data_IF_950543816800
#
_entry.id   IF_950543816800
#
_cell.length_a   1.000
_cell.length_b   1.000
_cell.length_c   1.000
_cell.angle_alpha   90.00
_cell.angle_beta   90.00
_cell.angle_gamma   90.00
#
_symmetry.space_group_name_H-M   'P 1'
#
loop_
_entity.id
_entity.type
_entity.pdbx_description
1 polymer ?
#
# COMPACT_ATOMS: atom_id res chain seq x y z
N UNK A 1 -25.04 -5.10 -4.13
CA UNK A 1 -23.71 -4.34 -3.69
C UNK A 1 -23.22 -4.00 -2.49
N UNK A 2 -22.01 -4.71 -1.74
CA UNK A 2 -22.15 -4.61 -0.14
C UNK A 2 -22.03 -2.83 0.22
N UNK A 3 -21.62 -2.34 1.44
CA UNK A 3 -21.36 -0.76 1.33
C UNK A 3 -19.83 -1.37 1.63
N UNK A 4 -19.29 -2.09 2.65
CA UNK A 4 -17.35 -1.82 2.08
C UNK A 4 -17.13 -2.09 0.89
N UNK A 5 -17.91 -2.38 -0.40
CA UNK A 5 -16.79 -2.44 -1.79
C UNK A 5 -17.37 -1.17 -2.35
N UNK A 6 -18.24 -0.25 -1.72
CA UNK A 6 -18.37 1.07 -2.44
C UNK A 6 -17.26 1.53 -1.73
N UNK A 7 -16.91 1.92 -0.49
CA UNK A 7 -16.34 2.76 0.20
C UNK A 7 -14.64 1.93 -0.57
N UNK A 8 -14.56 0.83 -0.83
CA UNK A 8 -13.17 0.09 -1.12
C UNK A 8 -13.10 1.34 -2.56
N UNK A 9 -13.90 1.23 -3.35
CA UNK A 9 -14.15 1.21 -5.09
C UNK A 9 -14.30 2.90 -4.98
N UNK A 10 -14.53 3.97 -3.78
CA UNK A 10 -14.38 5.02 -3.61
C UNK A 10 -12.82 5.13 -3.37
N UNK A 11 -12.10 4.87 -2.83
CA UNK A 11 -10.30 4.69 -2.34
C UNK A 11 -9.88 4.57 -4.27
N UNK A 12 -10.24 4.06 -4.62
CA UNK A 12 -9.72 3.58 -6.19
C UNK A 12 -10.18 5.01 -7.33
N UNK A 13 -11.01 5.36 -6.49
CA UNK A 13 -11.44 6.49 -7.29
C UNK A 13 -10.70 7.85 -6.90
N UNK A 14 -10.51 7.65 -5.28
CA UNK A 14 -9.44 8.99 -4.87
C UNK A 14 -7.58 8.75 -4.98
N UNK A 15 -7.64 7.30 -5.92
CA UNK A 15 -6.08 7.26 -6.15
C UNK A 15 -5.65 8.52 -7.39
N UNK A 16 -6.47 8.65 -8.13
CA UNK A 16 -6.48 9.38 -9.58
C UNK A 16 -6.48 11.26 -8.78
N UNK A 17 -7.63 11.36 -7.93
CA UNK A 17 -7.21 12.69 -7.19
C UNK A 17 -5.30 12.98 -6.51
N UNK A 18 -5.40 11.53 -5.98
CA UNK A 18 -3.77 12.26 -5.74
C UNK A 18 -2.66 11.75 -6.20
N UNK A 19 -2.89 11.27 -7.38
CA UNK A 19 -2.07 11.46 -8.25
C UNK A 19 -1.69 12.67 -8.97
N UNK A 20 -2.88 13.29 -9.61
CA UNK A 20 -3.32 14.49 -9.89
C UNK A 20 -2.70 15.58 -9.28
N UNK A 21 -3.06 15.54 -7.99
CA UNK A 21 -2.59 16.74 -6.59
C UNK A 21 -0.99 16.83 -7.09
N UNK A 22 -0.01 15.25 -6.86
CA UNK A 22 1.02 15.64 -6.95
C UNK A 22 2.19 15.97 -8.01
N UNK A 23 1.18 15.74 -9.22
CA UNK A 23 1.37 16.12 -10.72
C UNK A 23 1.77 17.56 -10.59
N UNK A 24 0.85 18.33 -10.23
CA UNK A 24 0.17 19.62 -9.84
C UNK A 24 1.07 20.20 -8.95
N UNK A 25 1.98 19.98 -8.23
CA UNK A 25 2.55 20.26 -6.72
C UNK A 25 1.94 20.55 -6.05
N UNK A 26 0.74 19.98 -6.02
CA UNK A 26 -0.20 20.59 -4.73
C UNK A 26 -0.39 19.71 -3.72
N UNK A 27 0.59 20.22 -3.12
CA UNK A 27 0.79 19.04 -1.56
C UNK A 27 0.36 18.81 -0.60
N UNK A 28 -0.73 19.94 -0.25
CA UNK A 28 -1.47 20.30 0.77
C UNK A 28 -2.83 19.40 0.39
N UNK A 29 -3.08 19.03 -0.85
CA UNK A 29 -4.07 18.53 -1.86
C UNK A 29 -4.04 17.51 -1.79
N UNK A 30 -2.73 16.92 -1.96
CA UNK A 30 -2.13 15.68 -1.93
C UNK A 30 -2.10 14.94 -0.77
N UNK A 31 -2.05 15.50 0.11
CA UNK A 31 -1.65 14.79 1.65
C UNK A 31 -3.67 14.89 1.97
N UNK A 32 -4.56 15.65 1.83
CA UNK A 32 -5.56 15.88 2.15
C UNK A 32 -6.00 14.37 1.43
N UNK A 33 -6.14 14.21 0.49
CA UNK A 33 -6.87 13.26 -0.40
C UNK A 33 -6.29 11.83 -0.07
N UNK A 34 -4.62 12.05 0.32
CA UNK A 34 -3.69 10.47 0.47
C UNK A 34 -4.44 9.92 2.09
N UNK A 35 -4.48 11.11 3.02
CA UNK A 35 -5.41 11.31 4.27
C UNK A 35 -6.71 10.16 4.55
N UNK A 36 -7.37 10.72 3.66
CA UNK A 36 -8.77 10.56 3.26
C UNK A 36 -9.06 8.85 2.66
N UNK A 37 -8.02 8.68 1.74
CA UNK A 37 -7.82 7.35 1.33
C UNK A 37 -7.54 6.33 2.02
N UNK A 38 -6.39 6.65 3.18
CA UNK A 38 -6.07 6.01 3.81
C UNK A 38 -7.21 5.77 5.27
N UNK A 39 -7.37 6.55 5.71
CA UNK A 39 -8.58 6.34 6.45
C UNK A 39 -10.04 5.94 5.86
N UNK A 40 -10.21 6.08 4.79
CA UNK A 40 -11.30 5.03 4.22
C UNK A 40 -11.48 3.89 4.76
N UNK A 41 -9.72 3.48 4.21
CA UNK A 41 -9.69 1.78 4.79
C UNK A 41 -9.96 1.42 5.82
N UNK A 42 -9.42 1.88 7.20
CA UNK A 42 -9.86 1.48 8.73
C UNK A 42 -11.44 1.64 8.75
N UNK A 43 -11.67 2.79 7.85
CA UNK A 43 -13.67 2.74 8.38
C UNK A 43 -14.35 1.66 7.51
N UNK A 44 -13.52 0.79 6.67
CA UNK A 44 -13.99 -0.17 5.91
C UNK A 44 -13.65 -1.70 6.55
N UNK A 45 -12.70 -1.53 7.23
CA UNK A 45 -12.44 -2.91 8.05
C UNK A 45 -13.12 -2.97 9.48
N UNK A 46 -13.52 -1.74 9.55
CA UNK A 46 -14.35 -1.53 11.43
C UNK A 46 -15.90 -1.73 10.49
N UNK A 47 -16.25 -1.26 9.40
CA UNK A 47 -17.50 -1.99 9.08
C UNK A 47 -18.24 -2.65 8.71
N UNK A 48 -17.34 -3.40 8.03
CA UNK A 48 -17.45 -4.76 7.72
C UNK A 48 -17.34 -5.59 9.01
N UNK A 49 -16.45 -5.38 9.67
CA UNK A 49 -16.60 -6.38 11.21
C UNK A 49 -17.77 -5.86 11.70
N UNK A 50 -18.12 -4.73 12.26
CA UNK A 50 -19.84 -4.34 12.89
C UNK A 50 -20.77 -4.71 11.98
N UNK A 51 -20.87 -4.89 11.07
CA UNK A 51 -22.16 -5.36 10.25
C UNK A 51 -21.93 -6.97 9.60
N UNK A 52 -21.21 -7.34 10.07
CA UNK A 52 -21.07 -9.09 10.04
C UNK A 52 -21.01 -9.57 8.54
N UNK A 53 -20.62 -8.15 7.68
CA UNK A 53 -20.71 -8.35 6.14
C UNK A 53 -19.23 -8.50 5.39
N UNK A 54 -18.54 -9.73 6.22
CA UNK A 54 -17.52 -9.73 6.03
C UNK A 54 -17.24 -11.03 4.64
N UNK A 55 -16.94 -10.53 2.99
CA UNK A 55 -17.15 -11.80 2.25
C UNK A 55 -15.75 -11.66 1.55
N UNK A 56 -15.30 -12.92 0.99
CA UNK A 56 -14.06 -13.25 0.60
C UNK A 56 -13.62 -12.29 -0.75
N UNK A 57 -14.54 -12.16 -1.70
CA UNK A 57 -14.46 -11.22 -3.16
C UNK A 57 -14.01 -9.94 -2.05
N UNK A 58 -14.54 -9.55 -1.64
CA UNK A 58 -14.64 -8.25 -0.94
C UNK A 58 -13.05 -7.92 -0.29
N UNK A 59 -12.27 -8.95 0.48
CA UNK A 59 -11.11 -8.91 1.11
C UNK A 59 -10.19 -8.95 -0.43
N UNK A 60 -10.80 -10.09 -1.17
CA UNK A 60 -9.45 -9.78 -2.35
C UNK A 60 -9.41 -8.58 -3.43
N UNK A 61 -10.84 -7.88 -3.26
CA UNK A 61 -10.67 -6.63 -4.00
C UNK A 61 -10.26 -5.27 -2.96
N UNK A 62 -10.14 -5.47 -1.84
CA UNK A 62 -9.79 -4.35 -1.06
C UNK A 62 -8.27 -4.92 -0.80
N UNK A 63 -7.51 -6.07 -0.75
CA UNK A 63 -6.68 -6.09 -1.32
C UNK A 63 -5.74 -5.51 -2.52
N UNK A 64 -6.15 -5.91 -3.23
CA UNK A 64 -5.96 -5.14 -4.97
C UNK A 64 -6.11 -3.74 -4.89
N UNK A 65 -6.91 -2.87 -3.95
CA UNK A 65 -7.16 -1.45 -4.69
C UNK A 65 -6.09 -1.09 -3.25
N UNK A 66 -5.70 -1.40 -2.15
CA UNK A 66 -5.20 -1.14 -1.21
C UNK A 66 -3.59 -0.78 -2.26
N UNK A 67 -3.24 -1.88 -2.50
CA UNK A 67 -2.09 -1.95 -3.64
C UNK A 67 -1.75 -0.81 -4.74
N UNK A 68 -2.98 -0.34 -5.20
CA UNK A 68 -3.05 0.06 -6.23
C UNK A 68 -2.94 1.71 -5.75
N UNK A 69 -3.42 1.61 -4.77
CA UNK A 69 -3.62 3.32 -3.86
C UNK A 69 -1.99 3.61 -3.65
N UNK A 70 -1.69 2.63 -2.72
CA UNK A 70 -0.12 2.47 -2.75
C UNK A 70 1.35 3.14 -3.15
N UNK A 71 0.83 2.43 -4.58
CA UNK A 71 1.71 2.12 -5.41
C UNK A 71 2.25 3.04 -6.46
N UNK A 72 0.46 3.40 -7.15
CA UNK A 72 0.02 4.86 -7.90
C UNK A 72 0.91 6.52 -6.67
N UNK A 73 0.65 6.41 -5.53
CA UNK A 73 1.33 7.73 -5.01
C UNK A 73 2.57 7.47 -5.05
N UNK A 74 3.37 6.53 -4.77
CA UNK A 74 5.07 6.17 -4.25
C UNK A 74 5.50 6.45 -5.96
N UNK A 75 4.92 6.00 -7.41
CA UNK A 75 5.05 6.31 -8.59
C UNK A 75 5.05 7.79 -8.93
N UNK A 76 3.66 8.12 -8.63
CA UNK A 76 3.87 9.91 -8.59
C UNK A 76 5.09 10.76 -8.03
N UNK A 77 5.43 10.02 -6.16
CA UNK A 77 6.71 10.28 -5.79
C UNK A 77 7.92 10.34 -6.83
N UNK A 78 8.45 9.71 -8.16
CA UNK A 78 8.93 9.61 -8.05
C UNK A 78 10.26 10.41 -8.32
N UNK A 79 9.80 12.05 -9.06
CA UNK A 79 11.07 12.83 -8.64
C UNK A 79 11.29 13.13 -7.05
N UNK A 80 10.58 12.68 -6.33
CA UNK A 80 11.42 13.06 -4.86
C UNK A 80 11.51 11.75 -4.40
N UNK A 81 10.98 10.60 -4.70
CA UNK A 81 11.95 9.12 -4.11
C UNK A 81 12.42 8.56 -4.95
N UNK A 82 13.65 7.89 -4.66
CA UNK A 82 14.15 7.28 -5.70
C UNK A 82 13.52 5.90 -6.56
N UNK A 83 13.52 6.19 -7.79
CA UNK A 83 13.04 5.38 -8.87
C UNK A 83 13.36 3.95 -8.67
N UNK A 84 14.11 3.62 -8.23
CA UNK A 84 14.78 2.34 -7.80
C UNK A 84 13.84 1.59 -6.93
N UNK A 85 13.85 2.61 -5.13
CA UNK A 85 12.49 2.34 -4.34
C UNK A 85 11.26 1.79 -4.96
N UNK A 86 10.90 2.79 -5.48
CA UNK A 86 9.68 2.66 -6.37
C UNK A 86 9.31 1.60 -6.70
N UNK A 87 9.98 1.21 -7.74
CA UNK A 87 10.30 0.02 -8.92
C UNK A 87 10.42 -1.26 -7.43
N UNK A 88 11.23 -1.17 -6.81
CA UNK A 88 11.41 -2.48 -5.83
C UNK A 88 9.91 -2.90 -4.97
N UNK A 89 9.62 -2.05 -4.72
CA UNK A 89 8.13 -1.91 -3.87
C UNK A 89 7.21 -2.43 -4.62
N UNK A 90 6.61 -1.99 -5.99
CA UNK A 90 5.88 -2.25 -6.78
C UNK A 90 6.06 -3.91 -7.30
N UNK A 91 7.57 -4.16 -7.84
CA UNK A 91 7.59 -5.58 -8.63
C UNK A 91 7.00 -6.52 -6.82
N UNK A 92 8.13 -5.90 -5.90
CA UNK A 92 8.06 -7.29 -4.39
C UNK A 92 6.28 -7.11 -4.16
N UNK A 93 5.22 -5.99 -4.44
CA UNK A 93 4.33 -6.47 -3.63
C UNK A 93 3.33 -6.87 -4.71
N UNK A 94 3.60 -6.79 -6.27
CA UNK A 94 2.95 -7.72 -7.18
C UNK A 94 3.67 -9.23 -7.22
N UNK A 95 4.24 -9.60 -7.18
CA UNK A 95 4.84 -10.85 -6.47
C UNK A 95 3.88 -11.62 -5.51
N UNK A 96 4.42 -10.76 -4.35
CA UNK A 96 3.41 -11.46 -3.03
C UNK A 96 2.34 -11.31 -3.70
N UNK A 97 1.36 -10.78 -3.93
CA UNK A 97 -0.15 -10.63 -4.34
C UNK A 97 -0.37 -11.52 -5.20
N UNK A 98 0.27 -11.87 -6.59
CA UNK A 98 0.11 -13.40 -7.66
C UNK A 98 0.37 -14.44 -6.91
N UNK A 99 1.28 -14.57 -5.93
CA UNK A 99 1.59 -15.71 -5.16
C UNK A 99 -0.09 -16.02 -4.11
N UNK A 100 -0.12 -15.09 -3.44
CA UNK A 100 -1.34 -15.39 -2.48
C UNK A 100 -2.43 -15.74 -3.29
N UNK A 101 -2.79 -15.37 -4.54
CA UNK A 101 -4.15 -15.63 -5.36
C UNK A 101 -3.78 -16.75 -5.89
N UNK A 102 -2.27 -17.18 -6.57
CA UNK A 102 -2.37 -18.81 -6.90
C UNK A 102 -2.51 -19.31 -5.73
N UNK A 103 -2.07 -18.96 -4.59
CA UNK A 103 -1.77 -20.08 -3.68
C UNK A 103 -3.60 -20.85 -2.89
N UNK A 104 -4.31 -19.48 -3.28
CA UNK A 104 -5.40 -19.28 -2.53
C UNK A 104 -6.96 -19.86 -4.33
N UNK A 105 -6.18 -20.14 -5.46
CA UNK A 105 -6.41 -21.15 -6.32
C UNK A 105 -6.25 -22.71 -5.92
N UNK A 106 -5.14 -22.91 -5.22
CA UNK A 106 -4.79 -24.21 -4.90
C UNK A 106 -5.56 -24.73 -3.67
N UNK A 107 -6.47 -23.85 -3.09
CA UNK A 107 -6.96 -24.00 -1.77
C UNK A 107 -5.83 -24.43 -0.46
N UNK A 108 -5.21 -23.22 -0.65
CA UNK A 108 -4.05 -22.73 0.08
C UNK A 108 -3.75 -21.76 0.66
N UNK A 109 -4.13 -21.75 2.17
CA UNK A 109 -4.37 -20.43 2.55
C UNK A 109 -2.83 -19.60 2.78
N UNK A 110 -2.12 -18.68 2.33
CA UNK A 110 -0.93 -17.86 2.41
C UNK A 110 -1.59 -17.00 3.63
N UNK A 111 -1.31 -17.55 4.64
CA UNK A 111 -1.41 -16.25 5.97
C UNK A 111 -0.65 -14.77 5.86
N UNK A 112 -1.35 -14.04 6.39
CA UNK A 112 -0.61 -12.63 6.27
C UNK A 112 0.75 -12.90 7.37
N UNK A 113 1.52 -12.22 7.04
CA UNK A 113 2.54 -11.90 8.29
C UNK A 113 2.88 -10.57 8.53
N UNK A 114 3.58 -10.02 10.27
CA UNK A 114 3.33 -8.81 10.44
C UNK A 114 4.13 -8.21 9.89
N UNK A 115 5.32 -8.62 9.49
CA UNK A 115 6.50 -8.10 8.33
C UNK A 115 5.67 -7.30 7.24
N UNK A 116 5.09 -8.40 6.66
CA UNK A 116 4.26 -7.49 5.59
C UNK A 116 2.86 -6.22 6.02
N UNK A 117 3.02 -6.16 7.15
CA UNK A 117 2.38 -4.92 7.77
C UNK A 117 3.34 -4.40 7.88
N UNK A 118 4.40 -4.50 8.76
CA UNK A 118 5.43 -3.21 9.19
C UNK A 118 5.74 -2.92 7.68
N UNK A 119 6.32 -3.32 6.76
CA UNK A 119 6.34 -2.97 5.67
C UNK A 119 5.33 -1.77 5.27
N UNK A 120 3.87 -1.97 5.16
CA UNK A 120 3.32 -1.22 4.48
C UNK A 120 3.22 0.30 5.50
N UNK A 121 3.02 -0.01 7.15
CA UNK A 121 3.19 1.13 7.73
C UNK A 121 4.18 2.35 7.59
N UNK A 122 5.20 1.23 7.62
CA UNK A 122 6.68 2.30 7.02
C UNK A 122 6.49 2.88 5.47
N UNK A 123 6.04 2.86 4.65
CA UNK A 123 5.32 3.12 3.10
C UNK A 123 4.39 4.44 3.18
N UNK A 124 3.50 4.28 4.12
CA UNK A 124 2.48 4.83 4.61
C UNK A 124 3.20 5.93 5.27
N UNK A 125 4.13 5.98 6.42
CA UNK A 125 4.57 7.02 6.84
C UNK A 125 5.92 7.83 6.10
N UNK A 126 6.20 6.92 4.84
CA UNK A 126 7.41 7.70 3.94
C UNK A 126 6.34 8.62 3.08
N UNK A 127 5.38 8.15 2.92
CA UNK A 127 4.06 9.10 2.06
C UNK A 127 3.95 10.18 2.78
N UNK A 128 3.17 9.92 3.89
CA UNK A 128 2.85 11.38 4.09
C UNK A 128 3.87 11.87 4.83
N UNK A 129 5.27 11.46 5.27
CA UNK A 129 6.41 12.95 5.55
C UNK A 129 6.30 13.55 4.34
N UNK A 130 6.96 12.67 3.33
CA UNK A 130 7.23 13.46 2.20
C UNK A 130 6.10 14.35 2.09
N UNK A 131 5.06 13.96 1.31
CA UNK A 131 3.45 14.81 1.39
C UNK A 131 3.76 16.34 2.62
N UNK A 132 4.02 15.97 3.73
CA UNK A 132 3.51 16.77 4.69
C UNK A 132 4.99 18.11 4.65
N UNK A 133 5.75 17.34 4.95
CA UNK A 133 6.99 18.61 4.55
C UNK A 133 6.92 19.21 3.50
N UNK A 134 6.87 18.92 2.20
CA UNK A 134 6.78 19.12 0.89
C UNK A 134 5.59 20.48 1.06
N UNK A 135 4.36 19.98 1.62
CA UNK A 135 2.89 20.83 2.09
C UNK A 135 3.77 22.02 3.13
N UNK A 136 4.83 22.06 3.63
CA UNK A 136 4.74 22.98 4.26
C UNK A 136 6.22 23.64 3.50
N UNK A 137 6.87 23.46 2.69
CA UNK A 137 8.08 23.79 2.03
C UNK A 137 9.55 24.02 2.58
N UNK A 138 8.83 22.93 3.66
CA UNK A 138 10.41 22.36 4.33
C UNK A 138 11.37 21.47 4.04
N UNK A 139 12.48 21.41 3.55
CA UNK A 139 13.25 20.27 2.83
C UNK A 139 13.98 19.23 4.28
N UNK A 140 13.45 17.98 4.08
CA UNK A 140 14.33 17.39 5.60
C UNK A 140 15.10 16.03 4.89
N UNK A 141 15.92 16.61 4.16
CA UNK A 141 16.82 15.45 3.17
C UNK A 141 17.26 14.06 3.99
N UNK A 142 17.86 14.18 5.04
CA UNK A 142 18.54 13.11 5.90
C UNK A 142 17.56 12.30 6.68
N UNK A 143 16.33 12.95 6.93
CA UNK A 143 14.90 11.89 7.57
C UNK A 143 14.43 11.47 6.28
N UNK A 144 14.14 12.00 5.11
CA UNK A 144 13.62 10.92 3.61
C UNK A 144 14.35 9.68 3.85
N UNK A 145 15.94 9.92 3.81
CA UNK A 145 16.57 9.08 3.12
C UNK A 145 16.59 8.19 4.23
N UNK A 146 16.78 8.24 5.38
CA UNK A 146 16.53 7.39 6.56
C UNK A 146 15.76 6.76 6.24
N UNK A 147 14.21 7.43 6.19
CA UNK A 147 12.70 6.50 5.47
C UNK A 147 13.00 5.60 4.69
N UNK A 148 13.76 5.78 3.24
CA UNK A 148 13.96 5.41 1.82
C UNK A 148 14.98 4.10 2.53
N UNK A 149 15.50 3.91 3.01
CA UNK A 149 16.54 2.89 3.45
C UNK A 149 15.60 2.08 4.17
N UNK A 150 15.43 2.55 5.62
CA UNK A 150 14.55 1.99 6.14
C UNK A 150 12.89 1.26 5.29
N UNK A 151 12.64 2.03 4.12
CA UNK A 151 11.22 1.18 3.32
C UNK A 151 12.33 0.08 2.89
N UNK A 152 12.99 0.08 1.93
CA UNK A 152 13.73 -0.73 1.08
C UNK A 152 13.99 -1.96 2.00
N UNK A 153 14.88 -2.12 3.63
CA UNK A 153 14.68 -2.75 4.63
C UNK A 153 13.77 -3.60 4.42
N UNK A 154 12.93 -2.94 4.98
CA UNK A 154 11.47 -3.79 5.51
C UNK A 154 10.60 -4.22 4.27
N UNK A 155 10.81 -3.70 3.33
CA UNK A 155 10.62 -4.28 1.79
C UNK A 155 11.03 -5.77 1.64
N UNK A 156 12.42 -5.41 1.53
CA UNK A 156 13.32 -7.44 1.25
C UNK A 156 13.17 -8.31 2.73
N UNK A 157 13.06 -7.44 3.69
CA UNK A 157 12.78 -8.58 4.85
C UNK A 157 11.67 -9.43 4.89
N UNK A 158 10.45 -8.37 4.24
CA UNK A 158 9.33 -8.79 3.98
C UNK A 158 8.90 -9.69 2.94
N UNK A 159 10.16 -9.71 1.68
CA UNK A 159 10.04 -10.69 0.73
C UNK A 159 10.28 -12.27 0.93
N UNK A 160 11.56 -11.76 1.53
CA UNK A 160 12.49 -12.76 2.22
C UNK A 160 11.66 -13.85 2.96
N UNK A 161 11.28 -13.41 3.98
CA UNK A 161 10.39 -14.08 5.33
C UNK A 161 9.10 -15.04 4.30
N UNK A 162 8.32 -13.70 3.25
CA UNK A 162 7.44 -14.75 2.64
C UNK A 162 7.52 -15.86 1.65
N UNK A 163 8.65 -15.38 0.91
CA UNK A 163 9.32 -16.57 0.18
C UNK A 163 9.60 -17.90 0.42
N UNK A 164 10.09 -17.22 2.23
CA UNK A 164 10.48 -18.30 2.95
C UNK A 164 9.34 -19.57 3.47
N UNK A 165 8.46 -18.36 4.03
CA UNK A 165 7.01 -19.34 4.49
C UNK A 165 6.40 -20.03 3.61
N UNK A 166 6.28 -19.65 2.30
CA UNK A 166 5.53 -20.07 1.34
C UNK A 166 6.27 -21.02 0.16
N UNK A 167 7.22 -21.94 0.81
CA UNK A 167 8.21 -22.51 -0.15
C UNK A 167 7.82 -23.99 -0.25
N UNK A 168 6.99 -24.45 0.37
CA UNK A 168 6.72 -25.65 0.65
C UNK A 168 5.35 -25.34 -0.28
N UNK A 169 4.20 -24.96 -0.38
CA UNK A 169 2.96 -23.94 -0.88
C UNK A 169 3.82 -23.87 -2.41
N UNK A 170 4.77 -23.36 -2.64
CA UNK A 170 5.56 -23.19 -4.17
C UNK A 170 6.16 -24.13 -4.94
N UNK A 171 6.72 -24.96 -4.26
CA UNK A 171 7.79 -26.32 -4.42
C UNK A 171 6.36 -27.69 -4.71
N UNK A 172 5.76 -27.26 -5.27
CA UNK A 172 5.12 -28.61 -5.78
C UNK A 172 5.10 -28.98 -7.43
#
# INVERSE_FOLDING_TARGET
MNVPNMVTLSRLVLTVPVFLAIEARSWKLALLFFALGAFSDYLDGFLARKLNQVTNTGKVIDQIVDKVFINSTLIALIPLVPAWLVAFIVARDTVVSAVRILAASKGTIVQANIYGKLKTVVQMILIVVVLFFRSLSVSLAVLEVILIYLCAFFTMLSAIVYLYQNRKALGG
#
